data_IF_630653475454
#
_entry.id   IF_630653475454
#
_cell.length_a   1.000
_cell.length_b   1.000
_cell.length_c   1.000
_cell.angle_alpha   90.00
_cell.angle_beta   90.00
_cell.angle_gamma   90.00
#
_symmetry.space_group_name_H-M   'P 1'
#
loop_
_entity.id
_entity.type
_entity.pdbx_description
1 polymer ?
#
# COMPACT_ATOMS: atom_id res chain seq x y z
N UNK A 1 6.65 -3.87 -18.56
CA UNK A 1 7.10 -3.55 -17.27
C UNK A 1 7.67 -4.69 -16.70
N UNK A 2 8.99 -4.82 -15.95
CA UNK A 2 9.60 -5.54 -15.07
C UNK A 2 9.12 -5.86 -13.60
N UNK A 3 8.28 -6.29 -13.75
CA UNK A 3 7.59 -6.68 -12.40
C UNK A 3 7.95 -7.04 -11.12
N UNK A 4 9.25 -8.02 -11.65
CA UNK A 4 10.28 -8.72 -10.57
C UNK A 4 11.33 -7.41 -10.45
N UNK A 5 11.68 -6.26 -10.55
CA UNK A 5 12.46 -5.45 -10.29
C UNK A 5 12.26 -5.25 -8.74
N UNK A 6 13.91 -4.91 -8.14
CA UNK A 6 13.98 -4.79 -6.79
C UNK A 6 13.80 -3.38 -6.84
N UNK A 7 13.82 -2.97 -5.72
CA UNK A 7 13.55 -1.38 -5.30
C UNK A 7 14.09 -1.46 -4.08
N UNK A 8 14.93 -0.68 -4.23
CA UNK A 8 15.77 -0.56 -2.83
C UNK A 8 15.93 0.83 -2.42
N UNK A 9 15.53 1.28 -1.19
CA UNK A 9 14.90 2.13 -0.36
C UNK A 9 15.51 2.26 0.55
N UNK A 10 15.52 3.48 1.77
CA UNK A 10 15.85 3.58 3.24
C UNK A 10 14.99 4.15 4.08
N UNK A 11 14.89 3.37 4.86
CA UNK A 11 14.12 4.25 6.31
C UNK A 11 15.02 4.25 7.28
N UNK A 12 14.99 5.55 7.52
CA UNK A 12 16.21 5.99 8.59
C UNK A 12 17.74 4.80 7.91
N UNK A 13 17.64 4.42 8.62
CA UNK A 13 19.59 3.57 9.04
C UNK A 13 19.04 1.98 8.35
N UNK A 14 17.59 1.68 8.36
CA UNK A 14 17.35 0.35 7.66
C UNK A 14 17.28 0.32 6.09
N UNK A 15 18.61 -0.47 5.51
CA UNK A 15 18.34 -0.77 3.83
C UNK A 15 17.63 -1.72 3.55
N UNK A 16 16.10 -1.16 2.83
CA UNK A 16 14.99 -1.92 2.36
C UNK A 16 15.15 -2.79 0.88
N UNK A 17 15.09 -4.02 0.49
CA UNK A 17 15.03 -4.51 -0.72
C UNK A 17 13.67 -5.05 -0.86
N UNK A 18 12.74 -4.17 -1.55
CA UNK A 18 11.53 -5.18 -2.00
C UNK A 18 11.23 -5.32 -3.33
N UNK A 19 10.57 -6.20 -4.15
CA UNK A 19 9.93 -6.16 -5.71
C UNK A 19 8.80 -5.49 -5.95
N UNK A 20 9.11 -4.48 -6.83
CA UNK A 20 8.12 -4.12 -7.76
C UNK A 20 6.47 -4.85 -7.07
N UNK A 21 6.47 -5.97 -7.62
CA UNK A 21 5.34 -6.72 -7.20
C UNK A 21 4.46 -6.63 -6.02
N UNK A 22 5.67 -6.45 -4.79
CA UNK A 22 5.46 -6.67 -3.55
C UNK A 22 4.76 -5.16 -2.92
N UNK A 23 5.66 -4.41 -3.64
CA UNK A 23 5.21 -2.44 -3.32
C UNK A 23 3.99 -2.43 -4.11
N UNK A 24 3.21 -2.50 -4.88
CA UNK A 24 2.41 -2.34 -5.48
C UNK A 24 1.19 -3.24 -5.24
N UNK A 25 1.25 -4.62 -4.60
CA UNK A 25 -0.05 -5.04 -4.03
C UNK A 25 -0.01 -4.22 -3.25
N UNK A 26 1.09 -4.05 -1.54
CA UNK A 26 0.85 -3.37 -0.29
C UNK A 26 0.41 -2.01 -0.60
N UNK A 27 0.53 -1.43 -1.15
CA UNK A 27 -0.38 -0.16 -2.47
C UNK A 27 -1.30 -0.13 -2.52
N UNK A 28 -1.76 -0.80 -2.90
CA UNK A 28 -3.01 -1.31 -3.57
C UNK A 28 -4.31 -1.76 -2.47
N UNK A 29 -3.29 -2.38 -1.96
CA UNK A 29 -4.25 -3.38 -0.76
C UNK A 29 -4.72 -2.17 0.44
N UNK A 30 -3.35 -0.93 0.78
CA UNK A 30 -3.81 -0.20 1.38
C UNK A 30 -5.07 0.73 0.92
N UNK A 31 -4.98 1.53 -0.50
CA UNK A 31 -5.94 2.11 -0.70
C UNK A 31 -7.63 1.50 -0.58
N UNK A 32 -7.33 0.24 -0.99
CA UNK A 32 -8.80 -0.69 -1.32
C UNK A 32 -9.08 -0.13 0.56
N UNK A 33 -8.12 -0.83 1.22
CA UNK A 33 -8.58 -0.78 3.04
C UNK A 33 -9.76 0.81 3.27
N UNK A 34 -8.37 1.37 3.01
CA UNK A 34 -8.60 3.41 3.24
C UNK A 34 -10.19 3.53 2.41
N UNK A 35 -10.28 3.22 1.14
CA UNK A 35 -11.47 3.53 0.04
C UNK A 35 -12.34 3.25 0.83
N UNK A 36 -12.53 1.85 1.35
CA UNK A 36 -13.63 1.01 2.14
C UNK A 36 -13.83 1.38 3.47
N UNK A 37 -12.85 1.63 4.48
CA UNK A 37 -13.14 1.99 5.63
C UNK A 37 -13.64 3.38 5.53
N UNK A 38 -13.24 4.02 4.56
CA UNK A 38 -13.99 5.89 4.53
C UNK A 38 -15.41 5.29 4.04
N UNK A 39 -15.64 4.86 3.23
CA UNK A 39 -17.00 4.60 2.94
C UNK A 39 -17.98 4.02 3.84
N UNK A 40 -17.00 2.66 4.35
CA UNK A 40 -18.17 2.34 5.59
C UNK A 40 -18.34 3.74 6.68
N UNK A 41 -17.16 4.32 6.90
CA UNK A 41 -17.00 5.54 8.08
C UNK A 41 -18.05 6.46 7.72
N UNK A 42 -18.33 6.87 6.61
CA UNK A 42 -19.25 7.65 6.00
C UNK A 42 -20.64 7.15 6.19
N UNK A 43 -20.86 5.94 5.52
CA UNK A 43 -22.46 5.20 6.04
C UNK A 43 -22.97 5.44 7.82
N UNK A 44 -21.45 4.70 8.29
CA UNK A 44 -22.22 4.42 9.66
C UNK A 44 -22.43 5.61 10.25
N UNK A 45 -21.73 6.74 10.31
CA UNK A 45 -21.33 8.25 10.84
C UNK A 45 -22.75 8.94 10.25
N UNK A 46 -23.81 8.51 9.02
CA UNK A 46 -24.86 9.48 8.47
C UNK A 46 -26.39 8.94 8.94
N UNK A 47 -26.04 8.03 9.78
CA UNK A 47 -27.30 7.41 10.60
C UNK A 47 -27.52 7.98 11.96
#
# INVERSE_FOLDING_TARGET
MNWKKIIRFKIGDVPWEVPLDVLVLVGGITLVLMGVGAYFGFQFGSS
#
